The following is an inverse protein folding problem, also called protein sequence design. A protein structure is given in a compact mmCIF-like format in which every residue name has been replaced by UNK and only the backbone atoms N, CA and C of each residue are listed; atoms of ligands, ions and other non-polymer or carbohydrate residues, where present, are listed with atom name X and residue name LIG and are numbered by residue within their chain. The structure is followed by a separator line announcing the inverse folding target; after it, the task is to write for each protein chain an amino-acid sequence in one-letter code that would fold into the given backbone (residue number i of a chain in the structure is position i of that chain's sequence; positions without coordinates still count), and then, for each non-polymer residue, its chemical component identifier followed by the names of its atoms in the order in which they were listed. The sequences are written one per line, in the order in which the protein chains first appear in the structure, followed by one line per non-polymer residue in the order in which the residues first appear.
data_IF_661061159948
#
_entry.id   IF_661061159948
#
_cell.length_a   1.000
_cell.length_b   1.000
_cell.length_c   1.000
_cell.angle_alpha   90.00
_cell.angle_beta   90.00
_cell.angle_gamma   90.00
#
_symmetry.space_group_name_H-M   'P 1'
#
loop_
_entity.id
_entity.type
_entity.pdbx_description
1 polymer ?
#
# COMPACT_ATOMS: atom_id res chain seq x y z
N UNK A 1 -54.59 -62.48 -27.86
CA UNK A 1 -53.73 -62.27 -25.87
C UNK A 1 -52.76 -60.86 -26.61
N UNK A 2 -52.54 -59.94 -25.52
CA UNK A 2 -51.96 -59.09 -25.01
C UNK A 2 -50.82 -58.47 -25.72
N UNK A 3 -50.08 -57.50 -25.49
CA UNK A 3 -50.09 -56.18 -25.46
C UNK A 3 -48.50 -56.20 -25.27
N UNK A 4 -47.48 -55.05 -25.77
CA UNK A 4 -47.34 -53.97 -25.05
C UNK A 4 -46.04 -53.38 -26.13
N UNK A 5 -46.18 -52.17 -26.42
CA UNK A 5 -45.52 -51.15 -27.03
C UNK A 5 -44.76 -50.79 -25.83
N UNK A 6 -43.19 -51.02 -25.58
CA UNK A 6 -42.34 -50.04 -24.66
C UNK A 6 -42.20 -49.05 -25.08
N UNK A 7 -42.32 -47.64 -24.45
CA UNK A 7 -42.13 -46.25 -24.89
C UNK A 7 -40.77 -46.63 -23.91
N UNK A 8 -39.92 -46.23 -24.49
CA UNK A 8 -38.29 -45.81 -23.77
C UNK A 8 -37.70 -44.70 -23.69
N UNK A 9 -38.36 -43.91 -22.28
CA UNK A 9 -37.37 -42.40 -21.77
C UNK A 9 -36.68 -42.97 -21.54
N UNK A 10 -35.86 -41.48 -22.22
CA UNK A 10 -34.72 -40.76 -22.07
C UNK A 10 -34.53 -40.01 -21.11
N UNK A 11 -33.71 -40.23 -19.67
CA UNK A 11 -33.65 -39.59 -18.80
C UNK A 11 -32.56 -38.39 -19.51
N UNK A 12 -33.31 -37.29 -19.65
CA UNK A 12 -32.85 -35.79 -19.97
C UNK A 12 -31.77 -35.72 -18.64
N UNK A 13 -30.35 -35.36 -19.50
CA UNK A 13 -29.46 -34.41 -18.87
C UNK A 13 -29.48 -33.10 -18.46
N UNK A 14 -30.22 -32.75 -17.26
CA UNK A 14 -29.89 -31.57 -17.20
C UNK A 14 -28.48 -31.75 -16.99
N UNK A 15 -27.99 -30.58 -17.36
CA UNK A 15 -26.47 -29.48 -17.28
C UNK A 15 -27.21 -28.87 -15.86
N UNK A 16 -26.67 -29.16 -14.83
CA UNK A 16 -26.56 -27.83 -13.84
C UNK A 16 -25.67 -27.31 -14.11
N UNK A 17 -25.36 -25.82 -14.73
CA UNK A 17 -24.36 -24.74 -14.84
C UNK A 17 -24.04 -24.85 -13.20
N UNK A 18 -22.52 -25.37 -12.58
CA UNK A 18 -22.03 -25.11 -11.84
C UNK A 18 -21.46 -23.79 -11.96
N UNK A 19 -22.28 -22.85 -10.84
CA UNK A 19 -22.20 -21.64 -10.15
C UNK A 19 -20.45 -21.60 -10.18
N UNK A 20 -19.72 -21.10 -11.24
CA UNK A 20 -18.22 -20.83 -11.02
C UNK A 20 -18.25 -19.34 -9.75
N UNK A 21 -17.60 -20.33 -9.10
CA UNK A 21 -17.42 -19.42 -7.55
C UNK A 21 -16.11 -18.58 -8.42
N UNK A 22 -16.48 -17.42 -7.99
CA UNK A 22 -15.59 -16.14 -8.27
C UNK A 22 -14.35 -16.05 -7.72
N UNK A 23 -12.85 -16.15 -8.21
CA UNK A 23 -12.02 -16.11 -7.23
C UNK A 23 -11.97 -15.17 -6.28
N UNK A 24 -11.59 -15.25 -5.05
CA UNK A 24 -11.63 -13.84 -3.89
C UNK A 24 -10.55 -14.23 -3.62
N UNK A 25 -9.64 -12.77 -3.90
CA UNK A 25 -8.29 -12.40 -2.92
C UNK A 25 -8.97 -11.88 -1.53
N UNK A 26 -7.80 -12.26 -0.91
CA UNK A 26 -7.64 -11.83 0.42
C UNK A 26 -6.66 -11.08 1.26
N UNK A 27 -6.27 -9.74 1.34
CA UNK A 27 -4.74 -9.10 2.05
C UNK A 27 -5.21 -7.98 2.97
N UNK A 28 -4.79 -7.83 4.03
CA UNK A 28 -4.64 -6.82 4.59
C UNK A 28 -3.97 -5.75 4.18
N UNK A 29 -4.53 -4.29 3.92
CA UNK A 29 -3.35 -3.72 3.31
C UNK A 29 -3.51 -2.35 4.06
N UNK A 30 -2.48 -1.56 4.22
CA UNK A 30 -1.83 0.20 4.00
C UNK A 30 -1.88 0.86 3.21
N UNK A 31 -2.42 1.84 2.88
CA UNK A 31 -1.55 2.76 1.85
C UNK A 31 -0.95 3.79 2.60
N UNK A 32 -0.10 4.39 1.54
CA UNK A 32 0.63 5.88 1.35
C UNK A 32 0.55 6.30 0.29
N UNK A 33 1.03 7.34 -0.36
CA UNK A 33 0.84 8.25 -1.54
C UNK A 33 2.22 8.77 -1.87
N UNK A 34 2.81 8.53 -2.77
CA UNK A 34 3.92 9.38 -3.71
C UNK A 34 3.05 10.69 -4.54
N UNK A 35 2.00 10.92 -4.74
CA UNK A 35 1.93 11.68 -5.25
C UNK A 35 1.11 13.22 -4.49
N UNK A 36 1.57 13.08 -3.53
CA UNK A 36 0.70 14.13 -2.28
C UNK A 36 -0.46 13.55 -2.02
N UNK A 37 -1.50 14.21 -0.91
CA UNK A 37 -2.52 13.73 -0.19
C UNK A 37 -3.66 13.13 -1.57
N UNK A 38 -4.69 12.41 -1.39
CA UNK A 38 -5.37 12.07 -2.39
C UNK A 38 -6.47 11.85 -1.46
N UNK A 39 -7.87 12.48 -1.72
CA UNK A 39 -9.46 12.39 -0.82
C UNK A 39 -10.19 11.80 -2.07
N UNK A 40 -10.09 11.87 -3.67
CA UNK A 40 -10.71 11.55 -4.19
C UNK A 40 -10.66 10.15 -4.75
N UNK A 41 -10.06 9.17 -3.92
CA UNK A 41 -10.06 7.84 -4.17
C UNK A 41 -10.75 7.26 -3.49
N UNK A 42 -11.59 5.88 -4.27
CA UNK A 42 -12.18 4.68 -3.66
C UNK A 42 -11.38 3.60 -3.71
N UNK A 43 -11.34 2.28 -2.91
CA UNK A 43 -10.91 1.44 -3.06
C UNK A 43 -12.38 0.38 -3.51
N UNK A 44 -12.18 -0.47 -4.93
CA UNK A 44 -13.14 -1.31 -5.24
C UNK A 44 -12.94 -2.62 -5.13
N UNK A 45 -13.97 -3.22 -4.37
CA UNK A 45 -13.56 -4.78 -4.16
C UNK A 45 -14.47 -5.72 -5.27
N UNK A 46 -15.15 -5.10 -6.03
CA UNK A 46 -15.88 -5.95 -7.22
C UNK A 46 -17.18 -5.79 -7.02
N UNK A 47 -17.73 -5.06 -5.68
CA UNK A 47 -19.32 -4.88 -5.40
C UNK A 47 -19.28 -3.40 -4.54
N UNK A 48 -18.84 -2.92 -4.00
CA UNK A 48 -18.61 -1.92 -3.45
C UNK A 48 -17.45 -0.58 -3.82
N UNK A 49 -17.63 0.30 -3.86
CA UNK A 49 -16.58 1.24 -3.61
C UNK A 49 -16.32 2.46 -2.32
N UNK A 50 -15.77 2.08 -1.63
CA UNK A 50 -14.69 2.44 -0.20
C UNK A 50 -14.35 3.39 -0.16
N UNK A 51 -14.67 4.86 0.00
CA UNK A 51 -14.08 5.70 -0.22
C UNK A 51 -12.71 5.99 0.72
N UNK A 52 -11.84 6.46 0.24
CA UNK A 52 -9.98 6.53 0.89
C UNK A 52 -9.64 7.83 0.65
N UNK A 53 -9.06 7.75 2.11
CA UNK A 53 -8.27 9.24 2.35
C UNK A 53 -6.56 8.58 2.27
N UNK A 54 -5.77 8.63 0.86
CA UNK A 54 -4.28 8.40 1.12
C UNK A 54 -3.22 9.75 1.11
N UNK A 55 -2.69 9.49 2.78
CA UNK A 55 -1.90 10.50 2.38
C UNK A 55 -0.62 9.88 1.92
N UNK A 56 0.49 11.34 2.01
CA UNK A 56 1.82 10.98 1.55
C UNK A 56 2.59 11.13 3.15
N UNK A 57 1.98 12.08 4.14
CA UNK A 57 2.69 11.85 5.29
C UNK A 57 2.46 10.92 6.42
N UNK A 58 1.55 9.87 6.39
CA UNK A 58 1.21 8.81 7.58
C UNK A 58 0.71 7.53 6.68
N UNK A 59 0.90 6.31 7.47
CA UNK A 59 0.06 5.41 7.54
C UNK A 59 -1.33 5.55 6.96
N UNK A 60 -1.84 5.26 5.90
CA UNK A 60 -3.37 5.10 6.21
C UNK A 60 -3.76 3.64 7.05
N UNK A 61 -5.14 4.27 7.75
CA UNK A 61 -5.77 2.85 8.49
C UNK A 61 -5.37 1.43 7.89
N UNK A 62 -4.75 0.56 8.52
CA UNK A 62 -4.94 -1.07 8.21
C UNK A 62 -6.66 -1.76 7.79
N UNK A 63 -6.63 -1.75 6.34
CA UNK A 63 -8.12 -1.93 5.73
C UNK A 63 -7.75 -3.89 5.54
N UNK A 64 -9.24 -4.70 5.52
CA UNK A 64 -9.03 -6.08 5.35
C UNK A 64 -10.17 -5.81 4.11
N UNK A 65 -8.95 -6.47 2.84
CA UNK A 65 -9.54 -6.43 1.34
C UNK A 65 -10.48 -8.20 1.51
N UNK A 66 -11.20 -8.23 0.79
CA UNK A 66 -11.91 -9.17 0.24
C UNK A 66 -12.41 -8.87 -0.90
N UNK A 67 -12.10 -9.16 -1.81
CA UNK A 67 -12.36 -8.85 -3.12
C UNK A 67 -12.11 -9.48 -4.58
N UNK A 68 -12.56 -9.11 -5.50
CA UNK A 68 -11.72 -9.17 -6.73
C UNK A 68 -10.28 -9.31 -7.01
N UNK A 69 -9.76 -10.31 -7.72
CA UNK A 69 -8.14 -10.46 -7.16
C UNK A 69 -7.30 -9.50 -7.68
N UNK A 70 -7.85 -8.86 -8.87
CA UNK A 70 -7.85 -7.46 -9.21
C UNK A 70 -8.14 -6.33 -8.15
N UNK A 71 -7.11 -5.88 -7.46
CA UNK A 71 -7.65 -5.01 -6.18
C UNK A 71 -7.34 -3.82 -7.51
N UNK A 72 -8.48 -2.34 -7.29
CA UNK A 72 -8.55 -1.31 -8.24
C UNK A 72 -9.21 -0.06 -6.99
N UNK A 73 -8.48 0.86 -7.56
CA UNK A 73 -8.66 2.16 -6.80
C UNK A 73 -9.25 2.96 -7.96
N UNK A 74 -10.62 3.52 -7.51
CA UNK A 74 -10.73 4.49 -8.62
C UNK A 74 -11.37 5.69 -8.47
N UNK A 75 -11.72 6.90 -9.09
CA UNK A 75 -11.76 8.10 -8.43
C UNK A 75 -13.31 8.35 -7.93
N UNK A 76 -14.10 8.10 -6.92
CA UNK A 76 -15.33 9.07 -6.46
C UNK A 76 -16.00 9.20 -7.86
N UNK A 77 -17.05 9.40 -8.39
CA UNK A 77 -17.73 9.77 -9.08
C UNK A 77 -18.41 11.22 -8.28
N UNK A 78 -17.98 12.34 -9.10
CA UNK A 78 -18.46 13.04 -8.77
C UNK A 78 -19.89 13.14 -9.16
N UNK A 79 -21.48 13.65 -8.28
CA UNK A 79 -22.71 13.71 -8.36
C UNK A 79 -23.07 13.73 -9.62
N UNK A 80 -22.32 14.79 -10.53
CA UNK A 80 -22.65 15.05 -11.96
C UNK A 80 -21.77 14.41 -12.46
N UNK A 81 -21.73 13.33 -12.53
CA UNK A 81 -21.30 12.35 -13.42
C UNK A 81 -21.30 11.08 -13.87
N UNK A 82 -22.63 10.67 -13.14
CA UNK A 82 -23.57 9.65 -12.97
C UNK A 82 -24.00 9.92 -14.34
N UNK A 83 -23.76 8.81 -15.07
CA UNK A 83 -24.15 8.18 -16.78
C UNK A 83 -25.79 7.94 -16.31
N UNK A 84 -27.02 8.61 -16.39
CA UNK A 84 -28.06 7.88 -16.78
C UNK A 84 -28.38 6.31 -16.40
N UNK A 85 -29.41 5.68 -15.65
CA UNK A 85 -29.26 4.42 -15.66
C UNK A 85 -29.23 3.30 -17.05
N UNK A 86 -28.66 2.69 -17.30
CA UNK A 86 -28.72 2.14 -18.66
C UNK A 86 -29.98 1.29 -18.74
N UNK A 87 -30.88 1.87 -19.81
CA UNK A 87 -32.19 0.77 -20.01
C UNK A 87 -31.81 -0.10 -20.64
N UNK A 88 -32.42 -0.91 -19.85
CA UNK A 88 -31.91 -2.70 -19.66
C UNK A 88 -32.45 -3.37 -20.89
N UNK A 89 -31.06 -4.14 -21.40
CA UNK A 89 -31.45 -5.44 -22.32
C UNK A 89 -30.95 -6.25 -21.37
N UNK A 90 -31.59 -7.51 -21.59
CA UNK A 90 -31.52 -8.45 -20.43
C UNK A 90 -30.62 -9.11 -21.56
N UNK A 91 -28.99 -9.24 -21.37
CA UNK A 91 -28.32 -10.72 -21.50
C UNK A 91 -27.45 -10.46 -21.39
N UNK A 92 -26.30 -10.03 -20.11
CA UNK A 92 -24.99 -10.23 -19.78
C UNK A 92 -24.52 -10.25 -18.59
N UNK A 93 -23.85 -11.20 -18.28
CA UNK A 93 -23.35 -11.94 -17.24
C UNK A 93 -23.10 -10.30 -16.20
N UNK A 94 -23.93 -10.02 -15.13
CA UNK A 94 -23.97 -9.07 -14.18
C UNK A 94 -22.33 -9.36 -13.21
N UNK A 95 -21.02 -8.07 -13.92
CA UNK A 95 -20.30 -8.21 -13.95
C UNK A 95 -20.24 -6.81 -13.27
N UNK A 96 -20.42 -6.23 -11.80
CA UNK A 96 -20.98 -4.71 -11.61
C UNK A 96 -20.11 -4.12 -11.74
N UNK A 97 -20.16 -2.71 -12.82
CA UNK A 97 -19.27 -1.87 -13.35
C UNK A 97 -19.01 -1.00 -11.93
N UNK A 98 -17.64 -0.56 -12.06
CA UNK A 98 -17.36 0.17 -10.92
C UNK A 98 -17.73 1.40 -11.28
N UNK A 99 -18.11 2.17 -10.29
CA UNK A 99 -18.67 3.12 -10.24
C UNK A 99 -17.92 4.46 -10.91
N UNK A 100 -16.48 4.67 -11.06
CA UNK A 100 -15.83 5.40 -11.63
C UNK A 100 -14.65 5.09 -12.65
N UNK A 101 -13.84 5.83 -13.04
CA UNK A 101 -12.82 5.35 -13.74
C UNK A 101 -11.63 4.69 -12.73
N UNK A 102 -10.93 3.46 -13.18
CA UNK A 102 -10.12 3.33 -12.29
C UNK A 102 -8.51 3.97 -12.96
N UNK A 103 -7.90 4.08 -11.44
CA UNK A 103 -6.45 5.08 -11.63
C UNK A 103 -5.47 4.06 -11.67
N UNK A 104 -5.68 3.31 -10.43
CA UNK A 104 -4.61 2.22 -10.24
C UNK A 104 -5.35 1.31 -10.07
N UNK A 105 -4.31 -0.27 -10.29
CA UNK A 105 -4.70 -1.67 -9.84
C UNK A 105 -3.51 -2.11 -9.50
N UNK A 106 -3.68 -3.28 -8.63
CA UNK A 106 -2.68 -4.24 -8.48
C UNK A 106 -3.64 -5.98 -8.52
N UNK A 107 -2.75 -6.71 -9.32
CA UNK A 107 -3.07 -7.96 -9.37
C UNK A 107 -3.19 -8.54 -8.03
N UNK A 108 -3.81 -9.45 -7.05
CA UNK A 108 -2.91 -10.30 -6.09
C UNK A 108 -3.01 -11.51 -6.45
N UNK A 109 -2.08 -12.21 -5.53
CA UNK A 109 -1.90 -13.72 -5.85
C UNK A 109 -3.28 -14.37 -5.65
N UNK A 110 -3.92 -15.55 -6.30
CA UNK A 110 -4.97 -16.25 -5.68
C UNK A 110 -4.08 -17.07 -4.98
N UNK A 111 -4.85 -17.67 -3.43
CA UNK A 111 -4.73 -19.18 -3.18
C UNK A 111 -3.70 -18.68 -2.08
N UNK A 112 -2.87 -17.54 -1.68
CA UNK A 112 -1.28 -17.61 -0.52
C UNK A 112 -2.02 -17.10 0.70
N UNK A 113 -3.44 -17.06 1.42
CA UNK A 113 -3.84 -16.65 2.69
C UNK A 113 -3.51 -15.42 2.93
N UNK A 114 -3.67 -14.66 3.79
CA UNK A 114 -4.08 -13.31 3.92
C UNK A 114 -3.39 -12.95 3.70
N UNK A 115 -2.36 -11.80 2.27
CA UNK A 115 -1.21 -10.95 2.71
C UNK A 115 -1.62 -10.05 3.38
N UNK A 116 -0.02 -9.69 3.86
CA UNK A 116 0.15 -8.26 4.62
C UNK A 116 0.81 -7.27 3.44
N UNK A 117 0.42 -6.09 2.85
CA UNK A 117 0.75 -5.79 2.30
C UNK A 117 1.13 -3.90 2.27
N UNK A 118 1.68 -3.20 2.26
CA UNK A 118 1.85 -1.52 2.46
C UNK A 118 1.83 -1.19 0.54
N UNK A 119 0.78 -0.53 -0.03
CA UNK A 119 0.18 -0.09 -1.22
C UNK A 119 0.59 1.39 -1.12
N UNK A 120 1.83 1.65 -2.28
CA UNK A 120 2.63 2.83 -2.22
C UNK A 120 1.69 2.96 -3.73
N UNK A 121 1.27 4.02 -3.60
CA UNK A 121 -0.20 5.03 -4.67
C UNK A 121 0.88 5.61 -5.26
N UNK A 122 0.84 6.10 -6.27
CA UNK A 122 0.98 7.28 -7.69
C UNK A 122 0.11 6.59 -8.56
N UNK A 123 -0.72 7.03 -8.60
CA UNK A 123 -1.81 7.07 -9.51
C UNK A 123 -1.69 7.64 -11.03
N UNK A 124 -1.44 7.09 -11.97
CA UNK A 124 -1.17 7.24 -13.35
C UNK A 124 -2.22 6.69 -14.32
N UNK A 125 -2.18 7.37 -15.77
CA UNK A 125 -3.52 7.02 -16.43
C UNK A 125 -2.99 6.17 -17.24
N UNK A 126 -3.57 4.75 -16.75
CA UNK A 126 -3.14 3.50 -18.21
C UNK A 126 -2.52 3.13 -17.60
N UNK A 127 -1.63 3.06 -16.22
CA UNK A 127 -0.52 2.35 -15.80
C UNK A 127 -0.99 1.68 -14.47
N UNK A 128 0.14 0.73 -13.85
CA UNK A 128 -0.48 0.02 -12.69
C UNK A 128 0.14 1.15 -11.95
N UNK A 129 -0.42 1.85 -11.03
CA UNK A 129 0.47 3.13 -10.40
C UNK A 129 -0.02 2.53 -8.92
N UNK A 130 0.50 1.08 -8.54
CA UNK A 130 0.44 0.78 -7.09
C UNK A 130 2.19 0.36 -7.41
N UNK A 131 2.50 0.07 -6.12
CA UNK A 131 3.95 -0.28 -5.62
C UNK A 131 3.31 -0.88 -4.46
N UNK A 132 3.25 -2.12 -4.73
CA UNK A 132 3.06 -3.24 -3.48
C UNK A 132 4.17 -3.00 -2.58
N UNK A 133 4.11 -3.52 -0.77
CA UNK A 133 5.95 -4.15 -0.56
C UNK A 133 5.05 -4.87 0.34
N UNK A 134 6.22 -5.88 1.05
CA UNK A 134 5.80 -6.91 1.60
C UNK A 134 5.44 -6.39 3.20
N UNK A 135 4.27 -6.66 3.95
CA UNK A 135 3.73 -5.76 5.43
C UNK A 135 4.27 -6.95 6.70
N UNK A 136 5.40 -8.21 6.54
CA UNK A 136 5.34 -8.92 7.45
C UNK A 136 6.31 -8.82 8.47
N UNK A 137 6.49 -9.19 9.72
CA UNK A 137 7.70 -9.09 10.46
C UNK A 137 8.72 -9.72 10.03
N UNK A 138 8.82 -10.68 9.44
CA UNK A 138 9.85 -11.00 9.12
C UNK A 138 10.97 -10.18 7.65
N UNK A 139 9.98 -9.86 6.72
CA UNK A 139 10.91 -8.87 6.09
C UNK A 139 11.20 -7.48 6.65
N UNK A 140 10.04 -6.78 7.61
CA UNK A 140 9.67 -5.31 7.99
C UNK A 140 9.60 -5.71 9.72
N UNK A 141 10.56 -5.84 10.27
CA UNK A 141 10.50 -6.21 11.61
C UNK A 141 10.03 -4.89 12.19
N UNK A 142 9.52 -4.78 13.81
CA UNK A 142 9.62 -3.76 14.41
C UNK A 142 11.22 -3.07 14.85
N UNK A 143 10.97 -2.03 14.98
CA UNK A 143 12.44 -1.45 15.58
C UNK A 143 13.36 -1.29 14.47
N UNK A 144 12.84 -1.69 12.76
CA UNK A 144 13.65 -1.36 11.91
C UNK A 144 13.69 -0.15 11.05
N UNK A 145 14.00 0.30 9.77
CA UNK A 145 14.41 1.47 8.87
C UNK A 145 14.74 0.72 7.77
N UNK A 146 13.85 0.40 6.65
CA UNK A 146 13.12 -0.01 5.73
C UNK A 146 13.61 1.69 4.96
N UNK A 147 14.74 1.55 3.95
CA UNK A 147 15.02 2.19 2.69
C UNK A 147 13.89 1.65 1.62
N UNK A 148 13.79 3.10 0.92
CA UNK A 148 13.04 3.00 -0.32
C UNK A 148 13.90 3.94 -1.23
N UNK A 149 14.88 3.36 -1.92
CA UNK A 149 15.66 4.34 -3.09
C UNK A 149 14.48 4.14 -4.00
N UNK A 150 13.43 5.57 -4.39
CA UNK A 150 12.71 6.30 -5.52
C UNK A 150 13.84 6.70 -6.69
N UNK A 151 14.79 6.85 -6.59
CA UNK A 151 16.04 7.14 -7.57
C UNK A 151 16.21 6.30 -8.95
N UNK A 152 16.74 7.39 -10.10
CA UNK A 152 17.32 6.17 -10.96
C UNK A 152 18.68 5.65 -10.94
N UNK A 153 19.22 6.18 -9.87
CA UNK A 153 20.66 5.76 -9.41
C UNK A 153 20.84 5.34 -7.97
N UNK A 154 21.88 4.88 -7.96
CA UNK A 154 21.90 3.88 -6.42
C UNK A 154 22.24 5.14 -5.47
N UNK A 155 22.40 4.39 -4.32
CA UNK A 155 22.16 5.54 -2.96
C UNK A 155 23.42 3.95 -1.86
N UNK A 156 24.04 4.67 -1.42
CA UNK A 156 24.61 3.76 -0.43
C UNK A 156 24.26 4.74 1.02
N UNK A 157 24.18 4.13 2.04
CA UNK A 157 24.06 4.27 3.33
C UNK A 157 25.52 3.61 3.98
N UNK A 158 26.84 4.68 4.75
CA UNK A 158 27.53 4.54 5.64
C UNK A 158 27.12 4.92 7.38
N UNK A 159 27.19 3.66 8.08
CA UNK A 159 27.36 4.16 9.31
C UNK A 159 28.61 4.07 10.26
N UNK A 160 29.32 4.24 11.00
CA UNK A 160 30.93 3.87 11.00
C UNK A 160 31.43 3.07 9.66
N UNK A 161 32.06 1.99 10.31
CA UNK A 161 33.04 0.66 9.37
C UNK A 161 31.71 0.28 8.51
N UNK A 162 29.92 0.44 8.43
CA UNK A 162 28.87 -0.28 7.92
C UNK A 162 28.71 0.79 6.49
N UNK A 163 29.15 -0.16 5.28
CA UNK A 163 27.93 0.26 4.13
C UNK A 163 27.12 -0.63 3.71
N UNK A 164 25.73 0.09 3.18
CA UNK A 164 24.80 -0.34 3.02
C UNK A 164 24.10 0.06 1.46
N UNK A 165 24.74 -0.34 0.39
CA UNK A 165 23.99 -0.15 -1.14
C UNK A 165 22.27 -0.47 -1.35
N UNK A 166 21.78 0.65 -2.09
CA UNK A 166 20.56 0.33 -2.11
C UNK A 166 20.54 0.75 -3.90
N UNK A 167 20.36 -0.48 -4.76
CA UNK A 167 20.15 0.31 -6.10
C UNK A 167 19.19 0.88 -6.28
N UNK A 168 19.23 1.61 -7.55
CA UNK A 168 18.02 2.29 -8.29
C UNK A 168 16.72 1.75 -8.29
N UNK A 169 15.65 2.18 -7.88
CA UNK A 169 14.34 2.01 -7.23
C UNK A 169 14.33 0.56 -6.83
N UNK A 170 15.75 0.41 -5.77
CA UNK A 170 15.58 -0.55 -4.88
C UNK A 170 14.78 -0.37 -3.47
N UNK A 171 15.19 -1.61 -2.62
CA UNK A 171 15.14 -1.23 -1.49
C UNK A 171 15.68 -2.03 -0.34
N UNK A 172 15.98 -1.55 0.60
CA UNK A 172 17.16 -2.20 2.13
C UNK A 172 16.55 -2.64 3.74
N UNK A 173 16.81 -2.72 4.54
CA UNK A 173 16.31 -2.74 5.77
C UNK A 173 17.65 -2.45 6.27
N UNK A 174 17.61 -2.12 7.50
CA UNK A 174 18.89 -1.46 8.51
C UNK A 174 17.98 -1.47 9.90
N UNK A 175 18.89 -2.53 10.96
CA UNK A 175 18.90 -2.12 12.11
C UNK A 175 19.72 -1.21 12.76
N UNK A 176 19.14 0.02 13.23
CA UNK A 176 20.11 0.94 13.97
C UNK A 176 21.06 0.38 15.03
N UNK A 177 21.92 0.30 14.97
CA UNK A 177 22.94 -0.23 15.89
C UNK A 177 22.90 1.00 16.94
N UNK A 178 21.76 1.58 17.50
CA UNK A 178 21.70 2.45 18.74
C UNK A 178 20.78 2.54 19.25
N UNK A 179 20.72 2.26 21.37
CA UNK A 179 19.53 2.04 21.83
C UNK A 179 18.53 2.43 21.64
N UNK A 180 17.19 2.22 21.75
CA UNK A 180 15.59 3.04 21.47
C UNK A 180 16.45 4.43 22.34
N UNK A 181 15.32 5.69 21.41
CA UNK A 181 15.44 6.74 22.40
C UNK A 181 16.69 7.40 22.45
N UNK A 182 17.72 6.98 21.40
CA UNK A 182 18.93 7.75 20.69
C UNK A 182 19.05 8.21 19.36
N UNK A 183 19.47 8.96 19.08
CA UNK A 183 19.90 9.84 17.65
C UNK A 183 20.93 8.69 16.69
N UNK A 184 20.31 7.62 15.76
CA UNK A 184 21.15 7.15 14.75
C UNK A 184 21.45 8.07 13.21
N UNK A 185 22.76 8.12 13.35
CA UNK A 185 23.55 9.27 12.29
C UNK A 185 24.40 8.16 11.08
N UNK A 186 23.90 8.86 10.32
CA UNK A 186 24.46 8.29 8.77
C UNK A 186 24.85 8.88 7.68
N UNK A 187 25.74 9.04 6.71
CA UNK A 187 25.89 9.65 5.36
C UNK A 187 24.88 8.98 4.48
N UNK A 188 24.25 9.42 3.59
CA UNK A 188 23.60 8.77 2.68
C UNK A 188 24.60 9.61 0.91
N UNK A 189 25.30 8.21 0.50
CA UNK A 189 25.97 8.41 -0.45
C UNK A 189 24.81 8.47 -1.67
N UNK A 190 25.04 9.30 -2.93
CA UNK A 190 24.51 8.99 -4.57
C UNK A 190 25.57 8.87 -5.36
N UNK A 191 24.97 7.58 -5.86
CA UNK A 191 26.50 7.60 -7.64
C UNK A 191 25.48 8.09 -8.71
N UNK A 192 24.97 9.13 -8.39
CA UNK A 192 24.44 9.95 -9.83
C UNK A 192 25.47 10.26 -10.81
N UNK A 193 25.02 9.87 -12.21
CA UNK A 193 26.05 10.60 -13.28
C UNK A 193 27.38 9.81 -12.72
N UNK A 194 27.47 7.97 -12.30
CA UNK A 194 28.80 7.89 -11.84
C UNK A 194 29.65 8.19 -11.14
N UNK A 195 29.39 9.31 -10.40
CA UNK A 195 30.44 10.13 -9.61
C UNK A 195 29.63 10.21 -8.22
N UNK A 196 30.02 9.74 -6.81
CA UNK A 196 29.73 9.59 -6.04
C UNK A 196 29.62 10.71 -5.08
N UNK A 197 28.62 11.27 -4.17
CA UNK A 197 28.62 12.22 -3.99
C UNK A 197 27.78 12.60 -2.31
N UNK A 198 28.36 12.83 -1.21
CA UNK A 198 27.87 12.90 -0.33
C UNK A 198 26.01 13.89 -0.43
N UNK A 199 24.92 12.79 -0.47
CA UNK A 199 23.61 13.34 -0.81
C UNK A 199 22.74 13.95 -0.06
N UNK A 200 23.05 13.20 1.02
CA UNK A 200 22.16 13.84 2.86
C UNK A 200 22.83 13.00 4.12
N UNK A 201 22.81 13.62 4.80
CA UNK A 201 23.61 13.86 6.46
C UNK A 201 22.03 12.98 7.06
N UNK A 202 22.22 12.00 7.83
CA UNK A 202 20.83 11.57 8.21
C UNK A 202 21.34 11.91 9.92
N UNK A 203 20.29 12.25 10.50
CA UNK A 203 20.35 12.14 12.20
C UNK A 203 19.13 12.43 12.45
N UNK A 204 18.74 10.86 13.05
CA UNK A 204 16.98 9.91 13.12
C UNK A 204 16.71 9.80 14.79
N UNK A 205 15.92 9.81 15.16
CA UNK A 205 15.20 9.92 16.67
C UNK A 205 14.71 8.53 16.72
N UNK A 206 16.02 7.51 16.94
CA UNK A 206 15.48 5.63 16.91
C UNK A 206 14.44 5.81 17.83
N UNK A 207 13.06 5.03 17.70
CA UNK A 207 12.25 3.96 18.31
C UNK A 207 12.43 2.64 18.36
N UNK A 208 12.46 1.81 18.84
CA UNK A 208 12.56 0.35 18.72
C UNK A 208 11.03 0.08 18.71
N UNK A 209 10.34 0.65 19.17
CA UNK A 209 8.61 -0.08 19.52
C UNK A 209 7.68 0.00 18.20
N UNK A 210 8.52 0.73 16.98
CA UNK A 210 8.23 1.12 16.06
C UNK A 210 8.80 0.76 14.78
N UNK A 211 7.87 0.85 13.42
CA UNK A 211 8.43 0.43 12.04
C UNK A 211 8.94 1.88 11.38
N UNK A 212 9.59 2.01 10.76
CA UNK A 212 9.80 3.48 9.88
C UNK A 212 10.33 3.01 8.60
N UNK A 213 9.28 3.83 7.32
CA UNK A 213 9.70 3.90 6.10
C UNK A 213 10.54 4.61 5.21
N UNK A 214 11.49 4.81 4.55
CA UNK A 214 12.30 5.83 4.72
C UNK A 214 12.16 5.80 3.16
N UNK A 215 11.43 7.17 2.34
CA UNK A 215 11.53 7.34 1.31
C UNK A 215 12.91 7.96 0.67
N UNK A 216 13.82 7.84 0.17
CA UNK A 216 14.64 8.01 -0.48
C UNK A 216 14.49 9.02 -2.12
N UNK A 217 13.74 9.79 -2.44
CA UNK A 217 13.54 10.96 -3.46
C UNK A 217 14.56 12.01 -3.70
N UNK A 218 14.71 11.57 -5.31
CA UNK A 218 15.49 12.35 -6.21
C UNK A 218 15.42 14.01 -5.56
N UNK A 219 16.86 14.96 -5.45
CA UNK A 219 16.85 16.05 -5.28
C UNK A 219 16.92 16.65 -6.86
N UNK A 220 17.71 17.95 -7.16
CA UNK A 220 17.83 18.75 -7.95
C UNK A 220 18.58 17.72 -9.07
N UNK A 221 18.02 17.89 -10.02
CA UNK A 221 18.38 16.78 -11.53
C UNK A 221 20.03 16.95 -11.49
N UNK A 222 21.18 16.04 -11.49
CA UNK A 222 22.58 16.02 -11.75
C UNK A 222 23.23 17.02 -10.34
N UNK A 223 22.89 17.07 -9.55
CA UNK A 223 23.39 17.43 -8.11
C UNK A 223 23.63 16.87 -7.29
N UNK A 224 23.31 15.53 -7.48
CA UNK A 224 23.54 14.02 -6.86
C UNK A 224 22.43 13.98 -4.95
N UNK A 225 21.81 15.34 -4.72
CA UNK A 225 21.46 15.48 -3.67
C UNK A 225 20.05 14.43 -3.46
N UNK A 226 19.46 13.71 -2.26
CA UNK A 226 18.23 13.60 -2.16
C UNK A 226 17.52 13.87 -1.17
N UNK A 227 16.21 13.79 -1.03
CA UNK A 227 15.50 14.25 0.26
C UNK A 227 14.96 13.01 0.61
N UNK A 228 14.84 13.12 2.19
CA UNK A 228 14.27 11.80 2.56
C UNK A 228 12.70 12.15 3.19
N UNK A 229 12.04 11.04 3.27
CA UNK A 229 10.84 11.35 3.64
C UNK A 229 10.51 10.20 4.89
N UNK A 230 10.41 10.45 6.31
CA UNK A 230 10.40 9.17 6.89
C UNK A 230 8.99 9.18 7.14
N UNK A 231 8.16 8.17 7.27
CA UNK A 231 6.93 7.71 7.42
C UNK A 231 7.08 6.32 8.51
N UNK A 232 6.58 6.85 9.69
CA UNK A 232 6.48 6.27 11.02
C UNK A 232 5.04 5.79 11.13
N UNK A 233 5.33 4.37 11.78
CA UNK A 233 4.44 3.39 12.58
C UNK A 233 3.86 4.33 13.51
N UNK A 234 2.18 5.11 14.06
CA UNK A 234 1.75 5.64 15.40
C UNK A 234 2.35 4.42 16.36
N UNK A 235 2.90 5.13 17.24
CA UNK A 235 2.83 4.64 18.82
C UNK A 235 1.95 3.00 19.42
N UNK A 236 2.34 2.32 18.72
CA UNK A 236 0.99 0.75 19.61
C UNK A 236 0.74 1.62 20.88
N UNK A 237 -0.88 1.54 20.74
CA UNK A 237 -1.60 1.67 21.24
C UNK A 237 -1.35 1.14 22.79
N UNK A 238 -0.80 1.17 23.82
CA UNK A 238 -0.22 0.58 25.01
C UNK A 238 -0.84 1.63 25.92
N UNK A 239 -1.63 1.46 26.81
CA UNK A 239 -2.20 2.02 27.89
C UNK A 239 -1.24 2.55 29.11
N UNK A 240 0.17 2.53 28.69
CA UNK A 240 0.81 3.50 29.25
C UNK A 240 1.39 4.71 28.43
N UNK A 241 0.43 6.04 28.52
CA UNK A 241 0.83 7.00 28.17
C UNK A 241 2.29 7.47 28.51
N UNK A 242 3.11 7.90 27.53
CA UNK A 242 4.22 8.21 26.73
C UNK A 242 4.89 8.98 28.55
N UNK A 243 5.98 8.77 29.32
CA UNK A 243 6.48 9.54 30.40
C UNK A 243 6.80 10.85 29.43
N UNK A 244 7.13 11.17 28.25
CA UNK A 244 7.14 12.42 27.60
C UNK A 244 6.09 13.40 26.85
N UNK A 245 4.47 12.82 27.15
CA UNK A 245 3.45 13.56 26.82
C UNK A 245 3.76 14.21 28.12
N UNK A 246 4.35 15.16 27.93
CA UNK A 246 4.10 16.87 28.42
C UNK A 246 3.01 16.78 28.44
N UNK A 247 1.92 17.12 29.80
CA UNK A 247 0.77 17.09 30.10
C UNK A 247 1.37 18.48 30.10
N UNK A 248 0.48 19.15 29.31
CA UNK A 248 -0.31 20.37 29.33
C UNK A 248 -1.18 20.68 30.10
N UNK A 249 -0.99 20.86 31.47
CA UNK A 249 -2.05 21.45 32.21
C UNK A 249 -2.56 23.02 32.14
N UNK A 250 -3.58 22.60 31.63
CA UNK A 250 -4.50 24.09 31.67
C UNK A 250 -4.26 24.81 32.51
N UNK A 251 -4.59 26.35 31.81
CA UNK A 251 -4.40 27.70 33.04
C UNK A 251 -5.29 27.16 34.25
N UNK A 252 -4.62 27.43 35.09
CA UNK A 252 -5.42 27.41 36.56
C UNK A 252 -6.48 28.76 36.01
N UNK A 253 -8.39 28.47 36.07
CA UNK A 253 -8.77 29.53 36.03
C UNK A 253 -8.69 29.95 37.50
N UNK A 254 -8.11 31.57 37.66
CA UNK A 254 -8.61 32.22 38.91
C UNK A 254 -9.83 32.47 39.05
N UNK A 255 -10.40 32.51 40.40
CA UNK A 255 -11.81 32.80 40.45
C UNK A 255 -11.40 34.42 41.17
#
# INVERSE_FOLDING_TARGET
MKAKLIFLLLPGWTFAAAEKTRPIAEATIQLISLAGDLSDLALWDGRKATPLLVSADFFGPRLNYRGEPRLRLIRNATPTDQPAPPVAEPDAQNALVAPGPTVAWLDLPLNNGPLKLILLVQPEPGRNGILAIPDDDRQFPVGSLRFMNLCDYPVSLETGSRVTAFPAKGSGIIRPNVPSGRYFNCNLYSEEDHERRLAYHLHFFYASDRRTLLFILPGEKGSGLVRLQPIEEPPGGGTGGSTHDAAIKPPKTIK
#
